data_IF_174589643911
#
_entry.id   IF_174589643911
#
_cell.length_a   1.000
_cell.length_b   1.000
_cell.length_c   1.000
_cell.angle_alpha   90.00
_cell.angle_beta   90.00
_cell.angle_gamma   90.00
#
_symmetry.space_group_name_H-M   'P 1'
#
loop_
_entity.id
_entity.type
_entity.pdbx_description
1 polymer ?
#
# COMPACT_ATOMS: atom_id res chain seq x y z
N UNK A 1 7.33 -31.64 3.49
CA UNK A 1 7.82 -30.54 4.68
C UNK A 1 7.00 -29.52 3.89
N UNK A 2 6.75 -28.50 4.92
CA UNK A 2 5.73 -27.39 4.64
C UNK A 2 6.88 -26.03 3.84
N UNK A 3 6.21 -25.48 2.63
CA UNK A 3 7.09 -24.56 2.06
C UNK A 3 7.59 -23.55 3.04
N UNK A 4 9.10 -23.14 3.06
CA UNK A 4 9.70 -21.86 4.34
C UNK A 4 8.72 -20.18 3.82
N UNK A 5 7.95 -19.96 4.54
CA UNK A 5 7.10 -18.38 4.34
C UNK A 5 8.03 -17.55 3.28
N UNK A 6 8.69 -17.61 3.55
CA UNK A 6 9.89 -16.40 2.77
C UNK A 6 10.83 -17.16 0.96
N UNK A 7 9.83 -18.80 1.21
CA UNK A 7 10.79 -19.19 -0.65
C UNK A 7 9.48 -18.87 -1.15
N UNK A 8 7.93 -18.15 -1.24
CA UNK A 8 7.35 -18.03 -2.50
C UNK A 8 7.87 -16.70 -3.05
N UNK A 9 7.15 -16.80 -4.33
CA UNK A 9 7.84 -15.87 -5.14
C UNK A 9 7.29 -14.39 -4.67
N UNK A 10 7.98 -13.61 -4.87
CA UNK A 10 7.51 -12.27 -4.79
C UNK A 10 6.40 -11.61 -5.51
N UNK A 11 6.14 -10.38 -5.16
CA UNK A 11 4.77 -10.04 -6.12
C UNK A 11 5.58 -9.57 -7.14
N UNK A 12 5.27 -9.13 -8.38
CA UNK A 12 5.46 -8.85 -9.48
C UNK A 12 6.05 -7.25 -8.99
N UNK A 13 4.83 -6.17 -8.31
CA UNK A 13 5.75 -5.06 -8.14
C UNK A 13 6.93 -4.63 -6.94
N UNK A 14 7.47 -5.64 -6.37
CA UNK A 14 8.05 -5.03 -6.00
C UNK A 14 9.31 -4.61 -6.21
N UNK A 15 9.69 -4.36 -7.21
CA UNK A 15 10.54 -3.93 -8.13
C UNK A 15 10.65 -2.44 -7.81
N UNK A 16 9.36 -1.89 -8.51
CA UNK A 16 8.94 -0.06 -7.88
C UNK A 16 9.27 0.63 -6.77
N UNK A 17 9.49 -0.54 -5.65
CA UNK A 17 10.17 0.55 -4.22
C UNK A 17 8.48 1.20 -3.90
N UNK A 18 8.40 1.57 -2.67
CA UNK A 18 7.49 2.21 -1.86
C UNK A 18 7.13 3.34 -2.45
N UNK A 19 5.83 3.76 -3.00
CA UNK A 19 4.72 4.85 -3.41
C UNK A 19 5.88 6.05 -2.43
N UNK A 20 5.84 7.36 -3.25
CA UNK A 20 6.34 8.70 -2.81
C UNK A 20 4.70 9.08 -1.50
N UNK A 21 3.34 8.89 -2.08
CA UNK A 21 2.36 9.13 -1.47
C UNK A 21 1.51 7.84 -1.81
N UNK A 22 0.60 7.90 -0.95
CA UNK A 22 -0.61 6.83 -1.11
C UNK A 22 -1.91 7.39 -1.86
N UNK A 23 -2.50 7.13 -2.95
CA UNK A 23 -3.45 7.59 -3.89
C UNK A 23 -4.35 7.19 -3.31
N UNK A 24 -5.33 8.08 -3.64
CA UNK A 24 -6.42 8.49 -2.87
C UNK A 24 -7.90 8.35 -4.19
N UNK A 25 -7.49 8.24 -5.15
CA UNK A 25 -8.34 8.23 -6.37
C UNK A 25 -7.48 6.60 -7.47
N UNK A 26 -8.75 6.31 -8.31
CA UNK A 26 -8.33 5.74 -9.29
C UNK A 26 -6.90 6.41 -10.23
N UNK A 27 -7.58 7.48 -10.51
CA UNK A 27 -6.24 8.79 -11.56
C UNK A 27 -5.00 8.77 -11.02
N UNK A 28 -4.90 8.51 -9.47
CA UNK A 28 -3.30 8.78 -9.00
C UNK A 28 -3.00 7.22 -9.27
N UNK A 29 -3.76 6.53 -8.88
CA UNK A 29 -3.07 4.77 -8.76
C UNK A 29 -2.60 4.70 -10.46
N UNK A 30 -3.56 4.76 -11.44
CA UNK A 30 -3.06 4.81 -12.63
C UNK A 30 -1.72 5.58 -13.31
N UNK A 31 -1.72 6.80 -12.39
CA UNK A 31 -0.70 7.89 -12.28
C UNK A 31 0.86 6.84 -11.72
N UNK A 32 0.43 6.40 -10.80
CA UNK A 32 1.77 5.35 -9.95
C UNK A 32 1.71 4.17 -10.40
N UNK A 33 1.10 3.95 -11.64
CA UNK A 33 1.54 2.60 -12.43
C UNK A 33 0.53 1.31 -11.60
N UNK A 34 -0.06 1.72 -10.44
CA UNK A 34 -1.19 0.46 -9.52
C UNK A 34 -2.37 -0.07 -10.78
N UNK A 35 -2.03 -1.38 -10.74
CA UNK A 35 -3.71 -1.70 -11.06
C UNK A 35 -4.71 -2.13 -9.94
N UNK A 36 -4.28 -2.51 -8.87
CA UNK A 36 -5.16 -2.46 -7.43
C UNK A 36 -4.27 -2.29 -6.36
N UNK A 37 -5.21 -2.02 -5.50
CA UNK A 37 -4.81 -1.47 -3.76
C UNK A 37 -4.52 -3.32 -3.36
N UNK A 38 -3.71 -3.40 -2.69
CA UNK A 38 -3.45 -5.01 -1.78
C UNK A 38 -4.05 -5.06 -0.40
N UNK A 39 -3.96 -3.79 0.33
CA UNK A 39 -4.89 -3.29 1.32
C UNK A 39 -5.65 -2.15 1.33
N UNK A 40 -6.83 -1.79 1.75
CA UNK A 40 -7.75 -0.80 2.01
C UNK A 40 -8.08 -0.55 3.55
N UNK A 41 -7.54 0.23 3.79
CA UNK A 41 -7.65 0.29 5.35
C UNK A 41 -8.54 1.83 5.09
N UNK A 42 -9.92 1.44 5.44
CA UNK A 42 -11.04 2.20 5.98
C UNK A 42 -11.51 2.42 7.14
N UNK A 43 -10.61 4.24 7.55
CA UNK A 43 -11.42 4.39 9.29
C UNK A 43 -12.19 5.39 8.81
N UNK A 44 -13.48 4.76 10.21
CA UNK A 44 -14.15 6.05 10.22
C UNK A 44 -13.80 7.50 11.11
N UNK A 45 -12.61 7.43 11.11
CA UNK A 45 -11.85 8.59 12.00
C UNK A 45 -11.87 9.66 11.37
N UNK A 46 -12.84 10.87 11.72
CA UNK A 46 -11.93 12.57 11.25
C UNK A 46 -10.35 12.72 11.84
N UNK A 47 -9.49 12.07 11.70
CA UNK A 47 -8.40 12.78 12.29
C UNK A 47 -7.55 13.73 11.43
N UNK A 48 -7.47 15.08 11.90
CA UNK A 48 -6.55 16.07 11.51
C UNK A 48 -5.11 15.48 12.12
N UNK A 49 -4.38 16.01 11.57
CA UNK A 49 -2.53 15.71 11.47
C UNK A 49 -2.26 15.76 12.66
N UNK A 50 -2.05 13.97 13.24
CA UNK A 50 -0.98 14.15 14.42
C UNK A 50 -0.36 12.64 13.58
N UNK A 51 1.46 12.77 13.52
CA UNK A 51 2.13 11.50 13.05
C UNK A 51 2.20 10.60 14.01
N UNK A 52 1.44 10.54 15.13
CA UNK A 52 1.28 8.96 16.35
C UNK A 52 0.06 8.20 16.06
N UNK A 53 -1.01 8.43 15.15
CA UNK A 53 -2.28 7.85 14.53
C UNK A 53 -2.05 6.93 13.40
N UNK A 54 -1.10 6.19 13.00
CA UNK A 54 -1.59 4.86 12.07
C UNK A 54 -1.78 4.87 10.94
N UNK A 55 -2.03 6.01 9.87
CA UNK A 55 -2.62 6.09 8.86
C UNK A 55 -1.16 7.55 8.15
N UNK A 56 -0.18 7.70 8.41
CA UNK A 56 0.84 8.23 7.85
C UNK A 56 1.86 7.72 7.12
N UNK A 57 1.73 7.05 6.30
CA UNK A 57 2.49 6.87 5.45
C UNK A 57 2.50 7.25 3.91
#
# INVERSE_FOLDING_TARGET
MPTPLFSYRKYWAECFGPAPELPMSRAEMDQLGWDSCDIIVVTGDAYVDHPSFGMAV
#
